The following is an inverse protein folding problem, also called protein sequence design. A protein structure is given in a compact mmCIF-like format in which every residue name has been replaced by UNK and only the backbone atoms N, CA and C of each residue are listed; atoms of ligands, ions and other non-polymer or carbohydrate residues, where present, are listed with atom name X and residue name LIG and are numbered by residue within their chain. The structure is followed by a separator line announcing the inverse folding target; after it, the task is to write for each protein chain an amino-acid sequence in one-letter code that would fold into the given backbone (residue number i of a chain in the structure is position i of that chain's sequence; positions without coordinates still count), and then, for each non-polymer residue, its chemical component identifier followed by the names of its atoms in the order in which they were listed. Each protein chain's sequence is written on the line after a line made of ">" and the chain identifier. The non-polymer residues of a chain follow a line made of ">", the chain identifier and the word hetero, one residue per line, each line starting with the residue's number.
data_IF_089307407747
#
_entry.id   IF_089307407747
#
_cell.length_a   1.000
_cell.length_b   1.000
_cell.length_c   1.000
_cell.angle_alpha   90.00
_cell.angle_beta   90.00
_cell.angle_gamma   90.00
#
_symmetry.space_group_name_H-M   'P 1'
#
loop_
_entity.id
_entity.type
_entity.pdbx_description
1 polymer ?
#
# COMPACT_ATOMS: atom_id res chain seq x y z
N UNK A 1 -10.69 4.31 -21.05
CA UNK A 1 -11.33 2.68 -21.85
C UNK A 1 -10.49 2.03 -22.17
N UNK A 2 -9.39 2.82 -22.66
CA UNK A 2 -8.96 1.98 -23.49
C UNK A 2 -7.31 1.25 -22.96
N UNK A 3 -6.81 1.68 -21.43
CA UNK A 3 -5.74 1.27 -21.18
C UNK A 3 -5.96 -1.05 -20.61
N UNK A 4 -6.88 -0.79 -19.98
CA UNK A 4 -7.79 -1.74 -19.60
C UNK A 4 -7.69 -3.11 -20.89
N UNK A 5 -7.83 -2.51 -21.88
CA UNK A 5 -8.01 -3.50 -23.23
C UNK A 5 -6.40 -3.56 -23.80
N UNK A 6 -5.77 -2.90 -23.80
CA UNK A 6 -4.46 -2.63 -23.90
C UNK A 6 -3.80 -3.73 -23.23
N UNK A 7 -3.92 -3.35 -21.62
CA UNK A 7 -3.15 -4.92 -21.01
C UNK A 7 -4.35 -6.32 -21.70
N UNK A 8 -5.15 -5.81 -21.81
CA UNK A 8 -6.16 -7.55 -22.25
C UNK A 8 -5.34 -8.23 -23.33
N UNK A 9 -4.87 -7.16 -24.55
CA UNK A 9 -4.19 -7.64 -25.56
C UNK A 9 -2.41 -7.71 -25.44
N UNK A 10 -2.43 -7.37 -24.05
CA UNK A 10 -0.72 -7.67 -23.76
C UNK A 10 0.02 -6.49 -24.68
N UNK A 11 -0.64 -5.42 -25.00
CA UNK A 11 0.18 -4.00 -25.51
C UNK A 11 0.28 -2.76 -24.55
N UNK A 12 -0.42 -3.45 -22.83
CA UNK A 12 -0.33 -2.66 -21.90
C UNK A 12 1.20 -2.48 -21.44
N UNK A 13 1.55 -1.32 -20.58
CA UNK A 13 2.78 -1.38 -19.90
C UNK A 13 3.38 -2.61 -19.23
N UNK A 14 4.18 -3.37 -18.95
CA UNK A 14 5.51 -4.45 -18.36
C UNK A 14 4.62 -4.81 -17.00
N UNK A 15 4.62 -3.97 -16.15
CA UNK A 15 4.16 -3.83 -14.75
C UNK A 15 2.83 -3.05 -14.53
N UNK A 16 1.77 -3.49 -14.41
CA UNK A 16 0.09 -2.95 -14.28
C UNK A 16 -0.12 -3.76 -13.03
N UNK A 17 -0.53 -2.86 -12.27
CA UNK A 17 -1.60 -3.18 -11.07
C UNK A 17 -3.16 -2.37 -10.90
N UNK A 18 -3.95 -3.29 -10.78
CA UNK A 18 -5.53 -3.50 -11.26
C UNK A 18 -5.82 -3.10 -9.60
N UNK A 19 -6.68 -2.20 -9.81
CA UNK A 19 -7.15 -1.82 -7.98
C UNK A 19 -8.53 -1.37 -8.19
N UNK A 20 -9.60 -1.44 -7.56
CA UNK A 20 -10.58 -1.66 -7.16
C UNK A 20 -11.88 -0.81 -6.41
N UNK A 21 -11.71 0.60 -6.64
CA UNK A 21 -12.03 1.32 -5.40
C UNK A 21 -10.58 2.25 -5.12
N UNK A 22 -11.16 3.01 -4.37
CA UNK A 22 -9.82 4.31 -3.61
C UNK A 22 -10.11 4.70 -2.45
N UNK A 23 -8.87 4.27 -1.81
CA UNK A 23 -9.27 5.03 -0.04
C UNK A 23 -8.98 6.56 -0.66
N UNK A 24 -10.09 6.67 0.12
CA UNK A 24 -10.04 8.63 0.31
C UNK A 24 -10.08 8.66 1.86
N UNK A 25 -9.64 10.08 2.32
CA UNK A 25 -9.49 10.40 3.52
C UNK A 25 -10.02 11.93 3.60
N UNK A 26 -11.32 11.79 4.65
CA UNK A 26 -11.71 13.21 4.93
C UNK A 26 -10.69 14.15 4.98
N UNK A 27 -10.98 15.60 4.99
CA UNK A 27 -10.14 16.40 5.45
C UNK A 27 -9.99 15.92 7.06
N UNK A 28 -8.22 16.56 7.22
CA UNK A 28 -7.92 16.12 8.61
C UNK A 28 -7.96 14.83 9.09
N UNK A 29 -8.80 14.09 8.46
CA UNK A 29 -8.75 12.75 8.73
C UNK A 29 -7.59 11.83 8.73
N UNK A 30 -6.74 11.99 8.37
CA UNK A 30 -5.67 11.54 7.98
C UNK A 30 -4.10 11.69 8.88
N UNK A 31 -3.97 13.26 9.21
CA UNK A 31 -3.28 13.84 10.06
C UNK A 31 -4.00 13.36 11.23
N UNK A 32 -5.09 13.15 12.01
CA UNK A 32 -5.66 12.38 12.88
C UNK A 32 -4.81 11.04 13.57
N UNK A 33 -5.46 10.44 12.37
CA UNK A 33 -5.30 8.85 12.66
C UNK A 33 -3.67 8.47 12.31
N UNK A 34 -2.85 9.22 11.64
CA UNK A 34 -1.73 9.36 11.53
C UNK A 34 -0.63 9.71 13.27
N UNK A 35 -1.21 10.95 14.15
CA UNK A 35 -1.10 11.50 14.99
C UNK A 35 -1.27 10.35 16.43
N UNK A 36 -2.80 9.23 15.82
CA UNK A 36 -2.95 8.56 16.70
C UNK A 36 -2.22 7.15 16.95
N UNK A 37 -0.99 7.05 15.71
CA UNK A 37 -0.31 6.32 15.59
C UNK A 37 -0.85 4.78 14.91
N UNK A 38 -2.10 5.03 13.90
CA UNK A 38 -3.03 4.48 13.64
C UNK A 38 -2.74 4.35 11.66
N UNK A 39 -1.56 4.94 11.30
CA UNK A 39 -1.10 4.56 10.00
C UNK A 39 0.61 4.68 10.10
N UNK A 40 1.66 3.92 9.73
CA UNK A 40 2.76 4.19 9.50
C UNK A 40 3.34 4.38 7.82
N UNK A 41 3.95 5.71 7.96
CA UNK A 41 3.96 5.88 6.47
C UNK A 41 5.81 5.58 5.84
N UNK A 42 6.01 5.39 5.20
CA UNK A 42 7.06 4.86 4.46
C UNK A 42 7.52 5.40 3.40
N UNK A 43 8.82 5.67 2.80
CA UNK A 43 8.83 5.91 1.31
C UNK A 43 8.13 4.73 0.36
N UNK A 44 6.95 5.32 -0.68
CA UNK A 44 7.20 4.77 -1.48
C UNK A 44 8.21 3.98 -2.90
N UNK A 45 8.14 2.57 -2.44
CA UNK A 45 9.07 1.73 -3.32
C UNK A 45 8.16 0.86 -4.75
N UNK A 46 8.51 1.25 -5.57
CA UNK A 46 8.01 0.91 -6.95
C UNK A 46 8.53 -0.73 -6.76
N UNK A 47 9.58 -1.53 -6.63
CA UNK A 47 9.84 -2.71 -6.34
C UNK A 47 9.30 -3.08 -5.77
N UNK A 48 8.39 -2.67 -4.66
CA UNK A 48 7.60 -3.40 -3.15
C UNK A 48 6.08 -3.21 -4.02
N UNK A 49 5.52 -2.29 -4.77
CA UNK A 49 4.66 -2.22 -5.75
C UNK A 49 3.88 -3.50 -6.81
N UNK A 50 5.26 -3.32 -7.80
CA UNK A 50 5.24 -3.94 -9.19
C UNK A 50 5.91 -5.49 -9.34
N UNK A 51 7.27 -5.70 -8.00
CA UNK A 51 8.20 -6.66 -8.55
C UNK A 51 7.91 -7.86 -7.33
N UNK A 52 7.16 -7.05 -6.03
CA UNK A 52 7.36 -7.77 -4.73
C UNK A 52 5.55 -8.88 -4.62
N UNK A 53 5.31 -9.98 -4.37
CA UNK A 53 4.42 -10.82 -4.30
C UNK A 53 3.31 -9.99 -3.18
N UNK A 54 2.01 -10.44 -3.52
CA UNK A 54 1.11 -9.01 -2.78
C UNK A 54 1.00 -9.42 -1.35
N UNK A 55 1.38 -11.41 -0.81
CA UNK A 55 1.27 -11.14 0.39
C UNK A 55 2.72 -11.02 0.57
N UNK A 56 3.97 -10.97 0.09
CA UNK A 56 5.21 -10.20 1.14
C UNK A 56 5.30 -8.60 0.66
N UNK A 57 4.45 -7.80 0.33
CA UNK A 57 4.02 -6.16 -0.28
C UNK A 57 4.53 -5.42 1.31
N UNK A 58 3.17 -6.10 1.92
CA UNK A 58 3.30 -5.29 3.69
C UNK A 58 4.33 -5.90 4.53
N UNK A 59 5.09 -6.95 4.35
CA UNK A 59 6.50 -7.29 4.88
C UNK A 59 7.55 -6.33 4.66
N UNK A 60 8.00 -6.34 3.51
CA UNK A 60 8.69 -5.48 2.64
C UNK A 60 8.48 -4.47 2.89
N UNK A 61 7.57 -3.65 2.98
CA UNK A 61 7.36 -2.12 3.47
C UNK A 61 7.42 -1.76 4.70
N UNK A 62 7.27 -2.94 5.51
CA UNK A 62 7.60 -2.48 7.08
C UNK A 62 9.53 -2.75 7.21
N UNK A 63 9.95 -3.59 6.23
CA UNK A 63 11.47 -3.68 6.39
C UNK A 63 12.23 -2.71 6.03
N UNK A 64 11.35 -1.67 5.06
CA UNK A 64 12.23 -0.28 4.80
C UNK A 64 11.82 0.16 5.62
N UNK A 65 10.71 0.42 6.27
CA UNK A 65 10.69 1.43 7.68
C UNK A 65 11.66 0.98 9.09
N UNK A 66 12.83 -0.37 8.88
CA UNK A 66 13.21 -0.88 10.05
C UNK A 66 12.36 -1.31 11.00
N UNK A 67 11.41 -1.41 11.02
CA UNK A 67 10.66 -1.87 11.64
C UNK A 67 10.10 -3.17 11.82
N UNK A 68 9.97 -3.84 12.83
CA UNK A 68 9.59 -5.62 12.55
C UNK A 68 7.92 -5.32 13.46
N UNK A 69 7.22 -5.83 12.18
CA UNK A 69 5.92 -5.93 12.88
C UNK A 69 5.34 -6.77 13.63
N UNK A 70 6.26 -7.66 13.98
CA UNK A 70 5.85 -8.36 15.81
C UNK A 70 6.23 -8.03 16.71
N UNK A 71 6.90 -6.62 16.82
CA UNK A 71 6.70 -5.40 17.95
C UNK A 71 5.70 -4.57 17.68
N UNK A 72 4.98 -4.41 16.32
CA UNK A 72 3.98 -3.50 16.65
C UNK A 72 2.50 -4.56 16.87
N UNK A 73 2.52 -5.49 16.85
CA UNK A 73 1.47 -6.36 17.03
C UNK A 73 0.31 -6.65 18.66
N UNK A 74 -0.14 -5.85 18.81
CA UNK A 74 -1.65 -5.30 19.37
C UNK A 74 -2.35 -4.42 20.08
N UNK A 75 -1.92 -3.32 19.53
CA UNK A 75 -2.28 -2.13 19.77
C UNK A 75 -2.91 -1.00 19.24
N UNK A 76 -3.24 -1.77 17.77
CA UNK A 76 -3.11 -0.39 16.25
C UNK A 76 -5.60 -1.30 15.90
N UNK A 77 -5.90 -0.67 16.65
CA UNK A 77 -7.17 -1.21 17.09
C UNK A 77 -8.25 -0.22 17.93
N UNK A 78 -8.49 1.06 17.33
CA UNK A 78 -9.68 1.46 17.99
C UNK A 78 -10.85 0.84 17.50
N UNK A 79 -11.82 0.52 18.24
CA UNK A 79 -13.35 -0.20 18.68
C UNK A 79 -14.00 0.17 16.78
#
# INVERSE_FOLDING_TARGET
>A
RDILMAIAHNEGPKDTLIALGYAGWSAGQLDEEMAQNAWLSVKADPDIMFSTPYEQRWQAAANLLGIDLNLLSDQIGHA
#
